data_IF_140071776601
#
_entry.id   IF_140071776601
#
_cell.length_a   1.000
_cell.length_b   1.000
_cell.length_c   1.000
_cell.angle_alpha   90.00
_cell.angle_beta   90.00
_cell.angle_gamma   90.00
#
_symmetry.space_group_name_H-M   'P 1'
#
loop_
_entity.id
_entity.type
_entity.pdbx_description
1 polymer ?
#
# COMPACT_ATOMS: atom_id res chain seq x y z
N UNK A 1 -30.99 11.92 56.43
CA UNK A 1 -32.79 12.35 56.56
C UNK A 1 -33.28 13.26 55.47
N UNK A 2 -32.83 14.33 55.09
CA UNK A 2 -33.01 15.05 53.64
C UNK A 2 -32.67 14.42 52.49
N UNK A 3 -32.19 13.71 52.11
CA UNK A 3 -31.34 12.85 50.98
C UNK A 3 -32.89 11.67 50.24
N UNK A 4 -32.84 11.03 51.59
CA UNK A 4 -33.81 10.29 51.01
C UNK A 4 -35.67 10.59 50.63
N UNK A 5 -35.37 12.24 51.10
CA UNK A 5 -36.80 12.74 49.93
C UNK A 5 -36.58 13.02 48.53
N UNK A 6 -35.77 13.60 48.30
CA UNK A 6 -35.38 13.46 46.92
C UNK A 6 -35.63 12.47 46.02
N UNK A 7 -35.37 10.84 46.56
CA UNK A 7 -34.84 10.28 45.33
C UNK A 7 -36.09 9.77 44.84
N UNK A 8 -37.47 9.92 45.33
CA UNK A 8 -38.67 9.81 45.20
C UNK A 8 -39.33 10.57 43.42
N UNK A 9 -38.55 11.41 43.58
CA UNK A 9 -38.53 12.32 42.43
C UNK A 9 -37.94 12.00 41.53
N UNK A 10 -36.71 11.24 41.63
CA UNK A 10 -36.06 10.68 40.53
C UNK A 10 -36.46 9.84 40.11
N UNK A 11 -36.83 8.87 40.84
CA UNK A 11 -37.72 7.71 40.69
C UNK A 11 -38.78 7.25 39.92
N UNK A 12 -39.75 8.70 40.28
CA UNK A 12 -41.56 8.95 39.98
C UNK A 12 -40.66 9.40 38.32
N UNK A 13 -39.60 9.75 38.35
CA UNK A 13 -39.55 10.94 36.85
C UNK A 13 -39.07 9.61 35.68
N UNK A 14 -38.08 8.96 36.39
CA UNK A 14 -37.75 7.78 35.33
C UNK A 14 -38.87 6.87 34.89
N UNK A 15 -39.33 6.23 36.33
CA UNK A 15 -40.95 5.50 35.69
C UNK A 15 -41.26 6.34 34.82
N UNK A 16 -41.93 7.54 34.61
CA UNK A 16 -42.62 8.08 33.90
C UNK A 16 -41.88 8.47 32.69
N UNK A 17 -40.58 8.52 32.39
CA UNK A 17 -39.92 8.52 30.75
C UNK A 17 -40.19 7.28 30.72
N UNK A 18 -39.86 6.03 31.51
CA UNK A 18 -40.18 5.32 30.99
C UNK A 18 -41.48 4.78 30.34
N UNK A 19 -42.26 4.80 30.62
CA UNK A 19 -43.56 4.66 30.91
C UNK A 19 -43.97 5.52 29.27
N UNK A 20 -43.80 6.76 28.90
CA UNK A 20 -43.40 7.54 27.76
C UNK A 20 -42.88 7.12 26.87
N UNK A 21 -41.98 6.71 26.93
CA UNK A 21 -41.37 6.15 26.16
C UNK A 21 -41.62 4.57 25.40
N UNK A 22 -42.18 4.38 26.20
CA UNK A 22 -43.18 2.61 25.68
C UNK A 22 -44.09 3.28 24.77
N UNK A 23 -45.14 4.07 25.48
CA UNK A 23 -46.31 4.54 24.52
C UNK A 23 -45.82 5.02 22.75
N UNK A 24 -44.25 6.01 22.85
CA UNK A 24 -43.92 6.22 22.16
C UNK A 24 -43.86 5.17 20.87
N UNK A 25 -42.96 4.37 21.42
CA UNK A 25 -42.64 2.61 20.89
C UNK A 25 -43.56 2.26 20.44
N UNK A 26 -44.89 1.90 20.83
CA UNK A 26 -46.40 1.33 20.48
C UNK A 26 -46.66 2.10 19.65
N UNK A 27 -46.71 3.37 19.07
CA UNK A 27 -47.25 4.79 18.40
C UNK A 27 -46.42 4.72 16.93
N UNK A 28 -44.99 4.27 17.01
CA UNK A 28 -44.47 4.34 16.13
C UNK A 28 -44.73 3.49 14.82
N UNK A 29 -45.16 2.50 15.12
CA UNK A 29 -45.64 1.71 13.94
C UNK A 29 -46.98 2.08 13.22
N UNK A 30 -47.69 2.94 14.08
CA UNK A 30 -49.02 3.59 13.36
C UNK A 30 -48.83 4.78 12.85
N UNK A 31 -47.64 5.67 13.58
CA UNK A 31 -47.46 6.80 12.90
C UNK A 31 -47.22 6.94 11.54
N UNK A 32 -46.09 5.90 11.41
CA UNK A 32 -44.96 5.64 10.33
C UNK A 32 -45.62 4.49 9.53
N UNK A 33 -46.90 4.81 8.79
CA UNK A 33 -47.44 3.68 7.95
C UNK A 33 -47.19 3.57 6.52
N UNK A 34 -46.67 4.72 6.15
CA UNK A 34 -46.26 4.74 4.74
C UNK A 34 -44.73 5.83 4.65
N UNK A 35 -44.06 4.87 3.11
CA UNK A 35 -43.18 4.67 2.53
C UNK A 35 -42.16 6.49 2.89
N UNK A 36 -41.70 7.12 3.88
CA UNK A 36 -41.18 8.20 3.89
C UNK A 36 -39.57 8.15 3.77
N UNK A 37 -38.83 9.10 3.40
CA UNK A 37 -37.14 9.60 3.86
C UNK A 37 -37.28 10.73 5.07
N UNK A 38 -36.88 10.52 5.92
CA UNK A 38 -36.48 11.38 6.84
C UNK A 38 -34.97 11.77 6.97
N UNK A 39 -34.60 13.01 6.97
CA UNK A 39 -33.08 13.49 7.32
C UNK A 39 -33.03 13.25 8.88
N UNK A 40 -32.31 12.57 9.50
CA UNK A 40 -31.95 12.76 10.86
C UNK A 40 -30.59 13.09 11.75
N UNK A 41 -30.01 14.29 12.24
CA UNK A 41 -28.89 14.09 12.86
C UNK A 41 -28.39 13.16 13.70
N UNK A 42 -27.58 12.59 13.46
CA UNK A 42 -26.09 11.71 14.40
C UNK A 42 -26.00 12.33 15.15
N UNK A 43 -25.50 12.08 16.40
CA UNK A 43 -24.58 11.46 17.39
C UNK A 43 -23.37 13.00 17.12
N UNK A 44 -22.85 12.82 16.36
CA UNK A 44 -21.51 13.62 15.39
C UNK A 44 -22.25 14.61 14.63
N UNK A 45 -23.34 15.56 14.98
CA UNK A 45 -23.92 16.45 14.22
C UNK A 45 -24.31 16.33 12.31
N UNK A 46 -23.63 14.99 12.17
CA UNK A 46 -23.54 14.93 10.61
C UNK A 46 -24.93 14.21 10.41
N UNK A 47 -25.49 15.02 8.92
CA UNK A 47 -26.96 14.12 8.70
C UNK A 47 -27.04 13.01 7.51
N UNK A 48 -28.00 12.45 8.60
CA UNK A 48 -27.79 10.97 7.94
C UNK A 48 -29.46 11.34 6.99
N UNK A 49 -29.22 10.54 5.96
CA UNK A 49 -30.49 10.21 5.10
C UNK A 49 -31.34 8.63 5.43
N UNK A 50 -32.40 8.56 6.04
CA UNK A 50 -32.97 7.37 6.68
C UNK A 50 -34.19 7.22 5.68
N UNK A 51 -34.74 6.36 4.92
CA UNK A 51 -35.77 5.55 4.45
C UNK A 51 -36.52 4.72 5.22
N UNK A 52 -37.48 5.52 5.89
CA UNK A 52 -38.86 4.12 6.71
C UNK A 52 -39.57 3.62 5.74
N UNK A 53 -39.61 2.20 5.64
CA UNK A 53 -40.20 1.46 4.66
C UNK A 53 -41.20 0.28 5.82
N UNK A 54 -42.44 0.85 6.16
CA UNK A 54 -43.20 -0.33 6.91
C UNK A 54 -43.48 -1.52 5.99
N UNK A 55 -43.59 -1.97 4.72
CA UNK A 55 -43.45 -3.12 3.53
C UNK A 55 -41.97 -3.92 3.61
N UNK A 56 -41.09 -3.18 4.14
CA UNK A 56 -39.81 -4.38 4.00
C UNK A 56 -39.66 -5.42 4.90
N UNK A 57 -39.40 -6.25 4.06
CA UNK A 57 -39.27 -8.11 4.85
C UNK A 57 -38.42 -7.99 6.06
N UNK A 58 -37.04 -7.56 6.26
CA UNK A 58 -36.36 -7.43 7.00
C UNK A 58 -36.46 -5.85 8.04
N UNK A 59 -36.19 -5.68 9.07
CA UNK A 59 -36.27 -4.52 10.16
C UNK A 59 -35.25 -3.77 9.72
N UNK A 60 -33.79 -3.99 9.37
CA UNK A 60 -32.91 -3.17 8.82
C UNK A 60 -32.45 -3.73 7.32
N UNK A 61 -32.34 -2.70 6.65
CA UNK A 61 -31.58 -3.48 5.42
C UNK A 61 -31.11 -1.79 4.99
N UNK A 62 -28.95 -2.39 4.86
CA UNK A 62 -28.46 -1.43 4.29
C UNK A 62 -27.61 -1.58 3.00
N UNK A 63 -28.09 -0.79 2.02
CA UNK A 63 -27.53 -0.66 0.77
C UNK A 63 -26.28 -0.66 0.71
N UNK A 64 -25.22 -0.90 0.30
CA UNK A 64 -23.79 -0.29 0.09
C UNK A 64 -23.12 -0.23 -1.63
N UNK A 65 -23.67 1.17 -1.76
CA UNK A 65 -23.18 0.70 -3.37
C UNK A 65 -21.18 0.62 -3.62
N UNK A 66 -21.09 0.36 -5.06
CA UNK A 66 -19.97 -0.34 -5.57
C UNK A 66 -18.47 0.46 -4.68
N UNK A 67 -18.69 1.27 -4.23
CA UNK A 67 -17.74 2.06 -3.06
C UNK A 67 -17.00 1.89 -1.96
N UNK A 68 -18.08 0.93 -1.86
CA UNK A 68 -18.32 0.64 -0.31
C UNK A 68 -18.86 1.96 0.72
N UNK A 69 -19.63 2.94 -0.08
CA UNK A 69 -20.13 3.59 1.11
C UNK A 69 -21.99 3.61 0.96
N UNK A 70 -22.39 4.15 2.15
CA UNK A 70 -23.88 3.34 2.64
C UNK A 70 -24.48 4.54 1.96
N UNK A 71 -25.16 4.15 1.07
CA UNK A 71 -26.53 4.24 -0.20
C UNK A 71 -27.63 4.46 0.71
N UNK A 72 -28.12 3.25 1.39
CA UNK A 72 -29.44 4.03 1.65
C UNK A 72 -29.16 2.95 2.83
N UNK A 73 -30.13 3.30 4.09
CA UNK A 73 -30.47 2.72 5.01
C UNK A 73 -32.20 2.65 5.66
N UNK A 74 -32.60 1.47 5.12
CA UNK A 74 -34.19 1.26 4.87
C UNK A 74 -34.63 0.95 6.72
N UNK A 75 -35.40 1.35 7.29
CA UNK A 75 -35.78 0.54 8.46
C UNK A 75 -36.95 0.14 8.05
N UNK A 76 -37.34 -1.47 8.71
CA UNK A 76 -38.55 -1.68 8.95
C UNK A 76 -39.38 -1.24 10.38
N UNK A 77 -40.62 0.02 10.84
CA UNK A 77 -40.43 -0.33 12.30
C UNK A 77 -41.82 -0.43 12.53
N UNK A 78 -42.54 -1.89 12.01
CA UNK A 78 -43.10 -2.85 12.34
C UNK A 78 -42.76 -3.98 12.51
N UNK A 79 -41.61 -4.20 12.05
CA UNK A 79 -40.79 -5.80 12.44
C UNK A 79 -39.46 -5.56 13.81
N UNK A 80 -40.06 -6.06 14.88
CA UNK A 80 -38.91 -6.38 15.60
C UNK A 80 -39.92 -6.30 17.17
N UNK A 81 -38.77 -6.27 18.48
CA UNK A 81 -39.38 -6.06 19.65
C UNK A 81 -38.49 -5.26 20.17
N UNK A 82 -39.07 -3.97 20.31
CA UNK A 82 -38.28 -3.01 21.18
C UNK A 82 -38.97 -3.20 22.56
N UNK A 83 -37.55 -3.06 23.86
CA UNK A 83 -38.23 -2.43 24.68
C UNK A 83 -36.95 -1.45 25.56
N UNK A 84 -37.63 -0.45 26.70
CA UNK A 84 -36.55 0.85 27.54
C UNK A 84 -35.74 0.14 28.43
N UNK A 85 -34.76 0.03 28.63
CA UNK A 85 -33.54 0.35 29.51
C UNK A 85 -33.40 1.87 29.81
N UNK A 86 -34.23 2.45 30.67
CA UNK A 86 -33.32 4.20 31.40
C UNK A 86 -32.49 3.82 32.14
N UNK A 87 -31.26 4.05 31.53
CA UNK A 87 -29.98 5.14 32.48
C UNK A 87 -29.90 5.65 32.85
N UNK A 88 -29.80 6.30 34.27
CA UNK A 88 -29.79 8.07 34.59
C UNK A 88 -28.53 7.86 35.04
N UNK A 89 -27.55 8.54 34.62
CA UNK A 89 -25.94 9.40 34.95
C UNK A 89 -26.57 10.26 35.75
N UNK A 90 -25.39 11.17 36.01
CA UNK A 90 -25.48 12.68 36.62
C UNK A 90 -25.91 13.14 35.21
N UNK A 91 -26.67 14.34 35.68
CA UNK A 91 -27.47 15.19 34.45
C UNK A 91 -26.04 16.53 34.29
N UNK A 92 -25.90 15.74 33.11
CA UNK A 92 -24.98 16.74 32.87
C UNK A 92 -25.74 17.78 31.28
N UNK A 93 -25.40 19.38 31.66
CA UNK A 93 -26.04 20.19 30.49
C UNK A 93 -26.09 20.55 29.28
N UNK A 94 -24.49 19.53 28.92
CA UNK A 94 -23.76 19.07 27.72
C UNK A 94 -23.07 17.95 27.79
N UNK A 95 -23.25 16.84 26.46
CA UNK A 95 -22.42 16.25 26.20
C UNK A 95 -20.90 16.61 26.01
N UNK A 96 -20.57 18.04 26.31
CA UNK A 96 -18.79 17.91 26.14
C UNK A 96 -18.54 18.60 27.50
N UNK A 97 -19.27 18.80 28.49
CA UNK A 97 -19.29 18.24 29.95
C UNK A 97 -19.10 17.12 30.73
N UNK A 98 -20.14 16.05 30.08
CA UNK A 98 -19.63 14.53 30.53
C UNK A 98 -18.86 14.02 29.83
N UNK A 99 -18.47 14.50 28.59
CA UNK A 99 -16.78 14.01 28.00
C UNK A 99 -15.84 14.52 28.80
N UNK A 100 -15.85 15.90 28.99
CA UNK A 100 -14.65 16.38 29.90
C UNK A 100 -14.50 15.65 31.48
N UNK A 101 -15.56 15.54 32.48
CA UNK A 101 -15.92 14.54 33.48
C UNK A 101 -15.11 12.84 33.21
N UNK A 102 -15.76 12.84 32.35
CA UNK A 102 -15.38 11.33 32.01
C UNK A 102 -13.63 11.04 31.61
N UNK A 103 -13.31 12.45 31.04
CA UNK A 103 -11.65 11.88 30.45
C UNK A 103 -11.23 12.48 31.92
N UNK A 104 -11.27 13.31 32.61
CA UNK A 104 -10.68 13.85 33.71
C UNK A 104 -10.51 12.38 34.86
N UNK A 105 -12.00 11.54 34.66
CA UNK A 105 -11.59 10.29 35.77
C UNK A 105 -10.47 9.99 35.32
N UNK A 106 -10.93 9.61 33.93
CA UNK A 106 -9.73 7.73 33.42
C UNK A 106 -8.40 8.81 33.57
N UNK A 107 -7.83 10.07 33.20
CA UNK A 107 -6.44 10.63 33.19
C UNK A 107 -6.16 11.14 34.43
N UNK A 108 -7.03 11.12 36.03
CA UNK A 108 -6.75 10.65 37.02
C UNK A 108 -6.59 9.58 37.73
N UNK A 109 -7.15 8.38 37.33
CA UNK A 109 -6.72 6.97 37.76
C UNK A 109 -5.86 6.70 36.98
N UNK A 110 -5.07 7.20 35.02
CA UNK A 110 -4.24 6.57 34.23
C UNK A 110 -3.26 7.90 33.61
N UNK A 111 -2.23 8.59 34.48
CA UNK A 111 -1.79 9.56 34.06
C UNK A 111 -1.12 9.67 32.88
N UNK A 112 -0.70 8.10 32.96
CA UNK A 112 0.02 8.06 31.51
C UNK A 112 -0.36 7.93 30.06
N UNK A 113 -1.95 8.32 30.42
CA UNK A 113 -2.71 8.24 29.26
C UNK A 113 -2.76 9.66 28.39
N UNK A 114 -2.41 10.66 29.48
CA UNK A 114 -2.16 12.17 29.23
C UNK A 114 -1.00 12.63 27.71
N UNK A 115 -0.54 11.14 27.41
CA UNK A 115 0.10 11.52 25.99
C UNK A 115 -0.32 10.86 24.89
N UNK A 116 -1.35 10.19 25.28
CA UNK A 116 -1.95 9.44 24.15
C UNK A 116 -3.63 10.21 23.86
N UNK A 117 -4.49 10.29 24.77
CA UNK A 117 -6.06 11.08 24.51
C UNK A 117 -5.82 12.39 25.48
N UNK A 118 -4.86 12.95 26.00
CA UNK A 118 -4.55 14.47 26.68
C UNK A 118 -5.31 15.85 25.37
N UNK A 119 -5.25 15.41 23.92
CA UNK A 119 -5.36 16.58 23.15
C UNK A 119 -7.04 16.29 23.08
N UNK A 120 -7.95 15.38 23.34
CA UNK A 120 -9.27 15.15 23.62
C UNK A 120 -9.79 16.03 24.32
N UNK A 121 -9.06 15.81 25.75
CA UNK A 121 -9.59 16.72 26.90
C UNK A 121 -9.55 18.26 26.45
N UNK A 122 -8.07 18.63 26.07
CA UNK A 122 -8.06 20.08 25.77
C UNK A 122 -9.09 20.23 24.34
N UNK A 123 -9.23 19.47 23.64
CA UNK A 123 -10.31 20.02 22.80
C UNK A 123 -11.74 20.02 23.39
N UNK A 124 -12.33 19.23 24.19
CA UNK A 124 -13.34 19.81 24.91
C UNK A 124 -13.67 20.65 25.97
N UNK A 125 -11.99 21.62 26.95
CA UNK A 125 -12.27 22.69 27.18
C UNK A 125 -12.48 24.08 26.69
N UNK A 126 -13.05 24.50 27.44
CA UNK A 126 -13.43 26.01 27.05
C UNK A 126 -12.71 27.20 27.49
N UNK A 127 -11.58 27.39 27.07
CA UNK A 127 -10.49 28.25 27.10
C UNK A 127 -9.99 28.98 25.88
N UNK A 128 -9.18 30.06 25.91
CA UNK A 128 -8.91 31.09 24.92
C UNK A 128 -8.07 29.93 23.60
N UNK A 129 -6.73 28.92 24.36
CA UNK A 129 -6.43 28.49 23.59
C UNK A 129 -6.34 26.81 23.35
N UNK A 130 -7.91 26.48 23.54
CA UNK A 130 -7.87 24.86 24.08
C UNK A 130 -7.59 23.64 22.61
N UNK A 131 -8.12 24.67 21.38
CA UNK A 131 -7.78 24.02 20.52
C UNK A 131 -6.56 23.92 19.88
N UNK A 132 -5.71 24.98 20.30
CA UNK A 132 -4.57 25.08 19.83
C UNK A 132 -3.62 23.92 20.50
N UNK A 133 -3.93 23.77 22.05
CA UNK A 133 -3.20 22.90 22.82
C UNK A 133 -3.72 21.49 22.69
N UNK A 134 -4.82 21.56 22.04
CA UNK A 134 -5.16 19.88 21.57
C UNK A 134 -4.18 19.58 20.45
N UNK A 135 -4.23 20.72 19.21
CA UNK A 135 -3.47 20.29 18.31
C UNK A 135 -1.83 20.13 18.70
N UNK A 136 -1.42 20.68 19.19
CA UNK A 136 -0.27 20.50 19.75
C UNK A 136 0.38 19.38 20.57
N UNK A 137 -0.75 18.86 21.40
CA UNK A 137 -0.64 17.56 21.79
C UNK A 137 -0.99 15.90 20.91
N UNK A 138 -1.62 16.56 20.16
CA UNK A 138 -1.99 15.62 19.03
C UNK A 138 -0.64 15.43 18.13
N UNK A 139 -0.45 16.40 18.07
CA UNK A 139 1.52 15.79 17.47
C UNK A 139 2.51 15.99 17.95
N UNK A 140 2.66 15.47 19.51
CA UNK A 140 3.12 14.54 20.06
C UNK A 140 2.62 13.44 20.64
N UNK A 141 1.60 12.85 20.35
CA UNK A 141 0.82 11.67 20.51
C UNK A 141 1.47 10.89 19.90
N UNK A 142 2.37 9.45 20.38
CA UNK A 142 2.67 8.35 19.09
C UNK A 142 1.83 7.77 18.12
N UNK A 143 1.86 8.11 16.65
CA UNK A 143 1.32 7.81 15.80
C UNK A 143 0.49 6.30 16.26
N UNK A 144 0.83 5.28 16.95
CA UNK A 144 -0.04 4.00 16.78
C UNK A 144 -1.01 4.60 17.63
N UNK A 145 -1.47 5.61 18.55
CA UNK A 145 -2.04 5.96 19.76
C UNK A 145 -3.31 5.93 18.88
N UNK A 146 -3.10 7.31 17.49
CA UNK A 146 -4.37 8.10 16.86
C UNK A 146 -5.33 7.06 15.64
N UNK A 147 -4.94 6.40 15.93
CA UNK A 147 -5.97 5.06 15.40
C UNK A 147 -5.68 5.55 13.92
N UNK A 148 -4.90 6.20 13.28
CA UNK A 148 -4.05 6.90 12.05
C UNK A 148 -3.04 5.94 11.67
N UNK A 149 -2.35 5.51 12.64
CA UNK A 149 -0.95 4.74 13.03
C UNK A 149 -0.89 3.19 12.09
N UNK A 150 -0.25 3.00 10.87
CA UNK A 150 0.10 1.67 10.62
C UNK A 150 0.07 0.48 11.56
N UNK A 151 -1.05 -0.19 11.24
CA UNK A 151 -1.64 -1.46 12.13
C UNK A 151 -0.55 -2.79 12.71
N UNK A 152 -0.67 -3.30 13.56
CA UNK A 152 0.19 -4.01 14.15
C UNK A 152 1.52 -4.60 13.27
N UNK A 153 0.94 -4.98 12.18
CA UNK A 153 1.37 -5.92 10.80
C UNK A 153 2.04 -4.80 10.21
N UNK A 154 2.31 -3.57 9.76
CA UNK A 154 2.78 -2.25 8.86
C UNK A 154 3.86 -1.83 10.09
N UNK A 155 3.90 -1.95 11.09
CA UNK A 155 5.01 -1.70 12.25
C UNK A 155 5.49 -2.47 12.45
N UNK A 156 5.35 -3.50 12.46
CA UNK A 156 6.18 -5.02 11.70
C UNK A 156 7.06 -5.13 10.63
N UNK A 157 6.00 -4.20 9.61
CA UNK A 157 6.52 -4.30 7.89
C UNK A 157 8.05 -3.41 8.39
N UNK A 158 7.56 -2.36 9.20
CA UNK A 158 8.28 -0.80 9.01
C UNK A 158 9.94 -1.36 9.60
N UNK A 159 10.12 -1.82 10.60
CA UNK A 159 10.98 -2.51 11.17
C UNK A 159 11.72 -2.92 10.74
N UNK A 160 11.17 -4.22 9.91
CA UNK A 160 11.65 -5.06 8.85
C UNK A 160 12.54 -4.68 7.78
N UNK A 161 11.52 -3.25 7.42
CA UNK A 161 11.82 -2.47 6.31
C UNK A 161 13.02 -1.50 6.26
N UNK A 162 13.49 -1.14 7.78
CA UNK A 162 14.07 -0.72 8.17
C UNK A 162 15.44 -1.44 8.30
N UNK A 163 15.25 -2.55 8.86
CA UNK A 163 16.11 -3.31 8.66
C UNK A 163 16.88 -3.93 7.74
N UNK A 164 16.03 -4.16 6.50
CA UNK A 164 16.31 -4.53 4.86
C UNK A 164 17.14 -2.92 5.01
N UNK A 165 16.89 -1.77 4.61
CA UNK A 165 17.54 -0.81 4.48
C UNK A 165 18.94 -0.67 4.96
N UNK A 166 18.89 -0.91 6.17
CA UNK A 166 20.42 -1.02 7.24
C UNK A 166 21.23 -1.99 6.17
N UNK A 167 20.86 -3.03 5.91
CA UNK A 167 21.42 -4.61 5.27
C UNK A 167 22.16 -4.35 4.46
N UNK A 168 20.71 -4.02 3.18
CA UNK A 168 21.29 -3.04 1.80
C UNK A 168 22.12 -2.25 1.94
N UNK A 169 22.27 -1.41 2.48
CA UNK A 169 23.68 0.01 2.82
C UNK A 169 24.61 -0.82 3.03
N UNK A 170 24.59 -1.38 3.68
CA UNK A 170 25.84 -1.91 4.08
C UNK A 170 26.44 -3.10 3.15
N UNK A 171 25.45 -3.91 2.55
CA UNK A 171 25.80 -4.95 0.89
C UNK A 171 26.40 -3.76 -0.29
N UNK A 172 26.23 -2.45 -0.42
CA UNK A 172 26.34 -1.57 -1.52
C UNK A 172 27.38 -1.07 -1.01
N UNK A 173 27.92 -0.27 0.32
CA UNK A 173 29.10 -0.27 0.67
C UNK A 173 30.46 -1.47 0.67
N UNK A 174 29.77 -2.37 0.94
CA UNK A 174 31.18 -3.56 0.68
C UNK A 174 31.06 -3.46 -0.86
N UNK A 175 30.31 -3.76 -1.70
CA UNK A 175 30.28 -4.09 -3.36
C UNK A 175 31.02 -2.59 -3.40
N UNK A 176 30.65 -1.25 -2.94
CA UNK A 176 31.53 -0.55 -3.77
C UNK A 176 33.04 -0.13 -3.64
N UNK A 177 33.06 -0.64 -2.29
CA UNK A 177 34.64 -1.24 -1.75
C UNK A 177 35.39 -2.31 -2.74
N UNK A 178 34.78 -3.32 -3.12
CA UNK A 178 35.14 -4.33 -3.99
C UNK A 178 35.61 -4.04 -4.90
N UNK A 179 34.23 -3.29 -6.10
CA UNK A 179 35.03 -2.81 -7.31
C UNK A 179 35.63 -1.30 -7.33
N UNK A 180 36.12 -0.34 -6.19
CA UNK A 180 37.57 0.50 -6.12
C UNK A 180 38.32 -0.25 -6.14
N UNK A 181 38.37 -1.50 -5.47
CA UNK A 181 39.79 -1.77 -5.17
C UNK A 181 40.07 -3.14 -6.55
N UNK A 182 38.93 -3.48 -7.46
CA UNK A 182 39.35 -4.45 -8.87
C UNK A 182 40.06 -2.66 -9.75
N UNK A 183 39.30 -1.69 -10.08
CA UNK A 183 39.16 -0.42 -10.32
C UNK A 183 41.10 -0.90 -10.14
N UNK A 184 41.28 -0.11 -9.12
CA UNK A 184 42.64 -0.06 -8.76
C UNK A 184 43.77 -1.02 -8.78
N UNK A 185 43.21 -2.08 -9.45
CA UNK A 185 44.37 -2.99 -9.24
C UNK A 185 44.10 -3.56 -10.77
N UNK A 186 43.12 -3.24 -11.83
CA UNK A 186 43.78 -3.00 -13.11
C UNK A 186 44.36 -2.17 -13.48
N UNK A 187 44.12 -0.70 -12.96
CA UNK A 187 45.28 0.30 -13.48
C UNK A 187 46.34 -0.10 -13.08
N UNK A 188 46.80 -0.08 -12.27
CA UNK A 188 48.59 -0.81 -11.88
C UNK A 188 48.56 -2.27 -12.80
N UNK A 189 48.28 -2.83 -12.85
CA UNK A 189 48.23 -3.91 -14.31
C UNK A 189 48.46 -3.36 -15.43
N UNK A 190 47.90 -2.25 -15.96
CA UNK A 190 48.68 -1.65 -16.65
C UNK A 190 49.31 -0.80 -16.79
N UNK A 191 49.32 -0.03 -16.01
CA UNK A 191 51.00 0.88 -15.77
C UNK A 191 51.99 -0.12 -15.87
N UNK A 192 51.95 -1.84 -15.37
CA UNK A 192 53.24 -2.30 -15.36
C UNK A 192 52.81 -2.88 -17.20
N UNK A 193 52.35 -3.18 -17.68
CA UNK A 193 52.26 -3.69 -18.98
C UNK A 193 52.84 -2.22 -19.66
N UNK A 194 52.32 -0.97 -19.43
CA UNK A 194 52.80 -0.14 -20.05
C UNK A 194 54.60 0.33 -19.77
N UNK A 195 54.85 0.36 -18.50
CA UNK A 195 55.88 -0.11 -17.66
C UNK A 195 56.80 -0.86 -18.88
N UNK A 196 56.24 -1.93 -18.93
CA UNK A 196 57.06 -3.43 -19.42
C UNK A 196 57.27 -3.23 -20.73
N UNK A 197 56.50 -2.38 -21.77
CA UNK A 197 56.83 -2.27 -23.19
C UNK A 197 57.99 -0.84 -23.52
N UNK A 198 57.98 -0.14 -22.02
CA UNK A 198 58.51 1.27 -22.80
C UNK A 198 60.35 0.39 -22.20
N UNK A 199 59.78 -0.03 -21.28
CA UNK A 199 61.66 -0.57 -21.05
C UNK A 199 61.97 -1.73 -22.71
N UNK A 200 60.62 -2.44 -22.58
CA UNK A 200 60.99 -3.58 -23.85
C UNK A 200 61.78 -2.08 -24.99
N UNK A 201 60.91 -1.21 -25.59
CA UNK A 201 61.17 0.13 -26.69
C UNK A 201 62.48 0.44 -26.07
N UNK A 202 63.18 0.88 -25.23
CA UNK A 202 63.84 1.63 -24.60
C UNK A 202 65.35 0.25 -24.67
N UNK A 203 65.20 -1.00 -24.51
CA UNK A 203 66.44 -2.11 -24.64
C UNK A 203 66.13 -2.06 -25.94
N UNK A 204 64.78 -1.88 -27.18
CA UNK A 204 65.39 -2.41 -28.44
C UNK A 204 65.98 -0.99 -29.02
N UNK A 205 66.08 0.13 -28.71
CA UNK A 205 66.67 1.38 -29.04
C UNK A 205 68.05 1.66 -28.48
N UNK A 206 68.32 0.93 -27.46
CA UNK A 206 69.92 1.15 -26.97
C UNK A 206 70.25 -0.11 -27.96
N UNK A 207 69.77 -1.06 -28.06
CA UNK A 207 70.50 -2.48 -28.93
C UNK A 207 70.36 -2.31 -30.58
N UNK A 208 69.33 -1.23 -31.09
CA UNK A 208 69.79 -1.26 -32.36
C UNK A 208 70.18 0.99 -32.77
N UNK A 209 71.71 0.31 -33.09
CA UNK A 209 72.34 1.58 -34.03
C UNK A 209 71.31 2.49 -35.02
N UNK A 210 71.21 3.71 -34.91
CA UNK A 210 70.13 3.96 -35.50
C UNK A 210 70.90 4.00 -37.24
N UNK A 211 70.21 2.89 -37.80
CA UNK A 211 69.80 3.42 -39.35
C UNK A 211 67.97 3.34 -39.82
N UNK A 212 67.93 4.16 -40.36
CA UNK A 212 66.56 4.58 -40.57
C UNK A 212 65.78 2.91 -41.56
N UNK A 213 66.73 2.81 -42.31
CA UNK A 213 66.41 1.62 -43.40
C UNK A 213 65.97 0.09 -42.88
N UNK A 214 66.73 0.02 -41.67
CA UNK A 214 66.33 -0.98 -41.52
C UNK A 214 64.87 -1.75 -40.54
N UNK A 215 64.58 -0.34 -40.03
CA UNK A 215 63.18 -0.50 -39.02
C UNK A 215 62.28 -0.63 -40.24
N UNK A 216 62.00 0.33 -41.60
CA UNK A 216 60.96 -0.08 -42.03
C UNK A 216 60.60 -1.27 -42.64
N UNK A 217 61.75 -2.19 -42.93
CA UNK A 217 61.57 -3.35 -43.38
C UNK A 217 60.92 -4.40 -42.43
N UNK A 218 61.34 -4.30 -41.00
CA UNK A 218 60.91 -5.22 -40.18
C UNK A 218 59.76 -5.06 -39.98
N UNK A 219 59.23 -3.69 -39.60
CA UNK A 219 57.69 -3.00 -39.29
C UNK A 219 57.03 -3.75 -40.51
N UNK A 220 57.42 -3.39 -41.72
CA UNK A 220 56.21 -4.06 -42.85
C UNK A 220 56.24 -5.65 -42.28
N UNK A 221 57.12 -6.48 -42.15
CA UNK A 221 57.37 -7.71 -42.20
C UNK A 221 56.57 -8.34 -41.24
N UNK A 222 55.95 -7.35 -39.75
CA UNK A 222 55.45 -7.27 -38.46
C UNK A 222 54.11 -7.12 -38.82
N UNK A 223 53.41 -5.95 -40.05
CA UNK A 223 52.56 -5.87 -40.55
C UNK A 223 52.28 -7.27 -41.08
N UNK A 224 52.93 -7.69 -42.13
CA UNK A 224 52.11 -8.55 -42.85
C UNK A 224 52.15 -10.00 -42.42
N UNK A 225 52.76 -9.76 -40.96
CA UNK A 225 52.63 -11.32 -40.41
C UNK A 225 51.17 -10.98 -39.46
N UNK A 226 50.57 -9.45 -39.34
CA UNK A 226 49.45 -9.16 -38.11
C UNK A 226 48.32 -9.59 -39.10
N UNK A 227 48.91 -9.33 -40.08
CA UNK A 227 47.07 -9.00 -41.17
C UNK A 227 47.11 -10.66 -41.57
N UNK A 228 48.06 -11.42 -42.04
CA UNK A 228 47.83 -13.07 -42.11
C UNK A 228 47.06 -13.45 -40.94
N UNK A 229 47.89 -13.46 -39.56
CA UNK A 229 47.01 -14.34 -38.40
C UNK A 229 46.14 -13.84 -38.30
N UNK A 230 45.32 -12.37 -38.41
CA UNK A 230 44.29 -12.37 -38.01
C UNK A 230 42.99 -11.98 -38.57
N UNK A 231 43.02 -12.09 -40.39
CA UNK A 231 41.64 -11.87 -41.05
C UNK A 231 41.07 -13.17 -41.69
N UNK A 232 41.81 -14.15 -42.23
CA UNK A 232 41.42 -15.70 -42.78
C UNK A 232 40.55 -15.75 -41.86
N UNK A 233 39.99 -15.79 -40.49
CA UNK A 233 39.05 -16.83 -40.10
C UNK A 233 37.90 -15.66 -40.76
N UNK A 234 37.59 -14.08 -40.21
CA UNK A 234 36.90 -13.56 -40.27
C UNK A 234 36.08 -13.18 -41.75
N UNK A 235 37.05 -13.60 -42.91
CA UNK A 235 36.45 -13.45 -44.27
C UNK A 235 35.81 -14.77 -44.58
N UNK A 236 36.21 -15.92 -44.00
CA UNK A 236 35.43 -17.19 -44.25
C UNK A 236 34.12 -17.45 -43.73
N UNK A 237 33.69 -16.86 -42.78
CA UNK A 237 32.70 -16.86 -42.41
C UNK A 237 31.76 -15.66 -42.83
N UNK A 238 32.08 -14.87 -43.77
CA UNK A 238 31.33 -14.18 -44.24
C UNK A 238 30.90 -14.05 -45.87
N UNK A 239 31.35 -15.19 -46.56
CA UNK A 239 31.76 -15.68 -48.13
C UNK A 239 30.98 -17.22 -48.17
N UNK A 240 30.35 -17.87 -46.78
CA UNK A 240 30.38 -19.01 -47.06
C UNK A 240 28.90 -19.99 -46.67
N UNK A 241 28.05 -19.03 -46.25
CA UNK A 241 26.31 -20.13 -46.22
C UNK A 241 25.45 -18.81 -46.57
N UNK A 242 25.34 -18.57 -47.70
CA UNK A 242 23.89 -17.98 -48.42
C UNK A 242 23.49 -18.71 -49.92
N UNK A 243 22.50 -20.15 -49.61
CA UNK A 243 21.71 -20.50 -50.53
C UNK A 243 22.01 -21.87 -50.56
N UNK A 244 20.95 -22.70 -50.31
CA UNK A 244 20.23 -24.13 -51.39
C UNK A 244 18.74 -23.99 -50.78
N UNK A 245 18.11 -23.97 -51.95
CA UNK A 245 17.32 -24.67 -51.53
C UNK A 245 15.63 -24.22 -51.22
N UNK A 246 14.83 -23.23 -52.47
CA UNK A 246 12.87 -23.26 -51.99
C UNK A 246 12.73 -24.46 -53.10
N UNK A 247 11.22 -24.93 -52.13
CA UNK A 247 10.11 -25.23 -52.63
C UNK A 247 8.97 -25.26 -51.57
N UNK A 248 7.83 -25.23 -52.21
CA UNK A 248 6.27 -24.83 -51.16
C UNK A 248 5.81 -25.89 -50.87
N UNK A 249 4.93 -25.49 -49.56
CA UNK A 249 3.79 -25.92 -49.19
C UNK A 249 3.01 -25.73 -48.20
N UNK A 250 1.46 -25.08 -48.59
CA UNK A 250 0.48 -24.98 -47.46
C UNK A 250 -0.03 -25.86 -47.31
N UNK A 251 0.20 -26.07 -45.51
CA UNK A 251 -1.35 -26.93 -45.16
C UNK A 251 -0.59 -26.46 -43.20
N UNK A 252 -1.50 -26.67 -42.41
CA UNK A 252 -2.09 -26.19 -40.94
C UNK A 252 -1.39 -27.51 -39.92
N UNK A 253 -1.33 -26.63 -38.70
CA UNK A 253 -1.64 -27.77 -37.27
C UNK A 253 -0.18 -27.74 -36.58
N UNK A 254 0.37 -27.98 -35.45
CA UNK A 254 0.18 -26.60 -33.93
C UNK A 254 0.89 -26.24 -33.43
N UNK A 255 1.28 -24.92 -33.01
CA UNK A 255 2.45 -24.24 -32.16
C UNK A 255 2.16 -25.46 -30.74
N UNK A 256 3.20 -25.80 -30.17
CA UNK A 256 4.07 -26.71 -28.92
C UNK A 256 4.64 -25.20 -27.90
N UNK A 257 3.91 -25.39 -27.06
CA UNK A 257 4.07 -24.97 -25.26
C UNK A 257 4.77 -24.21 -25.48
N UNK A 258 4.15 -22.35 -25.05
CA UNK A 258 5.05 -21.75 -24.11
C UNK A 258 4.78 -21.59 -22.76
N UNK A 259 5.89 -21.36 -22.48
CA UNK A 259 6.10 -21.24 -20.40
C UNK A 259 4.75 -20.34 -19.32
N UNK A 260 4.59 -20.82 -18.64
CA UNK A 260 3.60 -20.50 -17.86
C UNK A 260 3.71 -18.88 -17.62
N UNK A 261 2.64 -17.66 -17.05
CA UNK A 261 3.42 -16.28 -17.16
C UNK A 261 3.28 -16.33 -15.71
N UNK A 262 2.95 -17.37 -14.78
CA UNK A 262 3.19 -17.12 -13.22
C UNK A 262 3.32 -18.76 -12.66
N UNK A 263 4.09 -18.92 -11.69
CA UNK A 263 3.84 -20.48 -10.96
C UNK A 263 2.63 -20.76 -10.82
N UNK A 264 2.49 -22.15 -10.61
CA UNK A 264 1.26 -22.57 -10.75
C UNK A 264 -0.06 -22.56 -11.20
N UNK A 265 0.16 -21.87 -12.59
CA UNK A 265 -0.94 -21.77 -13.61
C UNK A 265 -0.87 -22.82 -14.39
N UNK A 266 -2.43 -23.29 -14.95
CA UNK A 266 -2.39 -24.80 -15.63
C UNK A 266 -3.07 -24.06 -16.71
N UNK A 267 -2.60 -24.83 -18.23
CA UNK A 267 -3.34 -24.19 -19.32
C UNK A 267 -4.74 -25.23 -19.61
N UNK A 268 -5.60 -24.42 -19.87
CA UNK A 268 -6.78 -25.17 -20.12
C UNK A 268 -7.01 -25.46 -21.72
N UNK A 269 -7.56 -26.65 -21.98
CA UNK A 269 -7.60 -26.80 -23.65
C UNK A 269 -8.02 -25.87 -24.89
N UNK A 270 -8.83 -24.52 -24.04
CA UNK A 270 -8.99 -23.56 -24.25
C UNK A 270 -7.97 -22.42 -24.69
N UNK A 271 -6.52 -22.82 -24.35
CA UNK A 271 -5.45 -22.24 -24.91
C UNK A 271 -5.11 -21.19 -23.44
N UNK A 272 -6.06 -20.54 -23.09
CA UNK A 272 -6.17 -19.96 -21.68
C UNK A 272 -5.25 -20.39 -20.76
N UNK A 273 -4.61 -19.53 -19.73
CA UNK A 273 -4.31 -19.90 -18.34
C UNK A 273 -5.04 -19.42 -17.01
N UNK A 274 -4.57 -20.71 -16.47
CA UNK A 274 -6.04 -20.41 -15.13
C UNK A 274 -4.95 -20.62 -13.77
N UNK A 275 -5.26 -20.12 -12.67
CA UNK A 275 -4.83 -19.99 -11.33
C UNK A 275 -5.85 -20.67 -10.55
N UNK A 276 -5.55 -21.72 -9.20
CA UNK A 276 -6.31 -21.93 -8.53
C UNK A 276 -6.94 -20.50 -7.97
N UNK A 277 -8.38 -20.80 -7.49
CA UNK A 277 -8.67 -20.00 -6.44
C UNK A 277 -8.35 -20.00 -4.85
N UNK A 278 -7.82 -19.09 -4.54
CA UNK A 278 -7.33 -19.38 -2.82
C UNK A 278 -8.80 -18.92 -2.01
N UNK A 279 -9.58 -18.41 -2.52
CA UNK A 279 -11.01 -18.28 -1.52
C UNK A 279 -12.24 -19.27 -1.85
N UNK A 280 -12.05 -20.10 -3.11
CA UNK A 280 -13.19 -21.03 -3.34
C UNK A 280 -12.58 -22.63 -3.74
N UNK A 281 -12.73 -23.28 -3.14
CA UNK A 281 -11.82 -24.47 -3.37
C UNK A 281 -12.49 -25.04 -4.53
N UNK A 282 -12.12 -25.48 -5.48
CA UNK A 282 -12.65 -26.29 -6.90
C UNK A 282 -12.75 -25.61 -7.95
N UNK A 283 -12.80 -23.83 -7.82
CA UNK A 283 -12.80 -22.85 -8.82
C UNK A 283 -11.29 -22.24 -9.22
N UNK A 284 -11.31 -21.74 -10.51
CA UNK A 284 -9.85 -21.33 -11.58
C UNK A 284 -10.33 -19.96 -11.66
N UNK A 285 -9.14 -19.38 -11.32
CA UNK A 285 -9.19 -17.68 -12.02
C UNK A 285 -8.24 -17.75 -13.82
N UNK A 286 -9.22 -17.65 -14.72
CA UNK A 286 -8.29 -16.94 -16.01
C UNK A 286 -7.77 -16.37 -16.06
N UNK A 287 -6.61 -16.19 -16.18
CA UNK A 287 -5.09 -15.01 -16.33
C UNK A 287 -4.95 -14.31 -17.71
N UNK A 288 -5.81 -13.47 -17.86
CA UNK A 288 -5.49 -12.80 -18.79
C UNK A 288 -4.12 -11.74 -19.01
N UNK A 289 -3.42 -11.71 -20.47
CA UNK A 289 -2.58 -10.68 -20.63
C UNK A 289 -2.84 -9.16 -20.18
N UNK A 290 -1.93 -8.83 -19.16
CA UNK A 290 -1.94 -7.88 -18.48
C UNK A 290 -1.54 -6.92 -19.68
N UNK A 291 -3.09 -5.60 -19.62
CA UNK A 291 -2.99 -4.56 -20.36
C UNK A 291 -2.45 -3.20 -19.71
N UNK A 292 -1.33 -2.94 -20.65
CA UNK A 292 -0.21 -2.12 -20.24
C UNK A 292 -1.21 -0.71 -20.38
N UNK A 293 -0.65 0.26 -19.02
CA UNK A 293 -1.38 1.22 -19.00
C UNK A 293 -1.94 2.07 -19.83
N UNK A 294 -3.15 2.39 -19.46
CA UNK A 294 -3.76 3.78 -20.26
C UNK A 294 -3.01 4.82 -19.62
N UNK A 295 -2.37 5.38 -20.64
CA UNK A 295 -1.41 7.21 -20.41
C UNK A 295 -3.24 7.87 -20.81
N UNK A 296 -3.42 8.75 -20.08
CA UNK A 296 -4.26 9.53 -19.88
C UNK A 296 -4.05 10.87 -20.67
N UNK A 297 -4.28 11.11 -21.83
CA UNK A 297 -3.69 12.65 -22.66
C UNK A 297 -4.34 13.66 -22.44
N UNK A 298 -3.48 14.35 -22.17
CA UNK A 298 -3.83 16.10 -21.69
C UNK A 298 -4.48 16.22 -22.78
N UNK A 299 -5.55 17.11 -22.56
CA UNK A 299 -6.00 18.04 -23.54
C UNK A 299 -5.95 19.31 -22.97
N UNK A 300 -5.26 20.25 -24.01
CA UNK A 300 -4.99 21.71 -24.01
C UNK A 300 -6.11 21.85 -25.08
N UNK A 301 -7.26 22.93 -24.12
CA UNK A 301 -8.03 24.36 -24.89
C UNK A 301 -8.49 24.72 -23.65
#
# INVERSE_FOLDING_TARGET
>A
QSDTQVFHFQDNYESGLKFLCKQIIQLIPKIYDTQRVIKIQAEDGTDLEIEIDPGARLAYLQEIGHRQEVVRRIFNPALGRYDIAADVGPAYTSKRQETLDALTLILTQAPGLVGVIGDLLFKNMEFEDAIEAAQRLRRMVPPEALGIGPSPREQALQQQVAGLGAQLTKQMEIAGKDKIKLIGKDQMRDIDVYKAETDRMKALADMLPMDQSGIEQLVQQLVDQSLKTSLEPILKENLGTGGDGAEAALSQQPAGAGEPPMPGARRAPDGNWYLADPTRTGKYLRIGPLAQSRATPLREQ
#
